data_IF_627914609253
#
_entry.id   IF_627914609253
#
_cell.length_a   1.000
_cell.length_b   1.000
_cell.length_c   1.000
_cell.angle_alpha   90.00
_cell.angle_beta   90.00
_cell.angle_gamma   90.00
#
_symmetry.space_group_name_H-M   'P 1'
#
loop_
_entity.id
_entity.type
_entity.pdbx_description
1 polymer ?
#
# COMPACT_ATOMS: atom_id res chain seq x y z
N UNK A 1 2.28 56.48 34.76
CA UNK A 1 0.97 55.82 34.73
C UNK A 1 0.41 55.84 32.99
N UNK A 2 1.27 54.64 32.58
CA UNK A 2 0.00 55.05 30.92
C UNK A 2 -0.92 53.63 31.05
N UNK A 3 -2.04 54.18 30.31
CA UNK A 3 -3.19 53.02 30.32
C UNK A 3 -2.51 52.89 28.97
N UNK A 4 -2.59 51.20 28.33
CA UNK A 4 -2.90 50.95 26.97
C UNK A 4 -3.63 50.32 26.95
N UNK A 5 -5.27 50.99 25.61
CA UNK A 5 -6.22 49.83 25.54
C UNK A 5 -5.45 49.28 23.98
N UNK A 6 -5.92 47.75 24.23
CA UNK A 6 -5.64 47.58 22.74
C UNK A 6 -6.68 46.59 22.26
N UNK A 7 -6.98 46.46 20.96
CA UNK A 7 -8.87 46.53 20.50
C UNK A 7 -8.71 44.85 20.07
N UNK A 8 -9.69 44.55 19.57
CA UNK A 8 -10.26 43.20 19.08
C UNK A 8 -9.52 42.95 17.51
N UNK A 9 -9.24 41.56 17.15
CA UNK A 9 -9.23 40.92 15.95
C UNK A 9 -10.13 39.51 15.86
N UNK A 10 -11.04 39.55 15.77
CA UNK A 10 -12.17 38.12 15.11
C UNK A 10 -10.93 37.34 14.57
N UNK A 11 -11.34 36.02 14.81
CA UNK A 11 -12.15 35.77 14.52
C UNK A 11 -12.05 34.19 13.25
N UNK A 12 -11.21 33.38 12.86
CA UNK A 12 -11.13 32.46 11.96
C UNK A 12 -10.22 31.29 12.43
N UNK A 13 -10.81 30.52 13.22
CA UNK A 13 -10.49 29.47 13.68
C UNK A 13 -11.65 27.85 13.29
N UNK A 14 -12.02 28.03 12.10
CA UNK A 14 -13.21 26.61 11.80
C UNK A 14 -13.06 27.06 10.27
N UNK A 15 -12.08 26.04 9.83
CA UNK A 15 -11.93 25.49 8.34
C UNK A 15 -10.58 24.96 8.28
N UNK A 16 -10.17 23.70 8.85
CA UNK A 16 -9.23 23.00 8.53
C UNK A 16 -9.53 21.69 8.80
N UNK A 17 -10.75 20.91 9.34
CA UNK A 17 -11.19 19.74 9.64
C UNK A 17 -11.82 19.21 8.61
N UNK A 18 -12.15 19.78 7.48
CA UNK A 18 -13.51 19.40 6.46
C UNK A 18 -13.20 19.21 5.19
N UNK A 19 -11.37 18.06 5.39
CA UNK A 19 -11.06 17.74 3.59
C UNK A 19 -10.97 16.39 3.59
N UNK A 20 -11.09 15.66 4.55
CA UNK A 20 -10.04 14.42 4.40
C UNK A 20 -11.61 13.21 4.60
N UNK A 21 -12.76 13.71 4.56
CA UNK A 21 -13.79 12.35 4.05
C UNK A 21 -14.17 12.89 2.95
N UNK A 22 -14.86 11.73 1.82
CA UNK A 22 -15.09 11.98 0.55
C UNK A 22 -14.44 12.09 -0.45
N UNK A 23 -13.81 11.85 -1.32
CA UNK A 23 -14.00 11.06 -2.77
C UNK A 23 -12.81 10.16 -3.18
N UNK A 24 -13.36 8.76 -3.59
CA UNK A 24 -12.68 7.92 -4.03
C UNK A 24 -12.14 7.98 -5.54
N UNK A 25 -11.42 7.22 -5.89
CA UNK A 25 -10.81 7.85 -7.81
C UNK A 25 -11.13 7.45 -8.70
N UNK A 26 -12.22 8.27 -8.86
CA UNK A 26 -12.68 8.21 -10.89
C UNK A 26 -11.43 9.36 -11.01
N UNK A 27 -10.29 8.34 -11.84
CA UNK A 27 -9.72 9.38 -13.24
C UNK A 27 -10.43 8.83 -14.50
N UNK A 28 -10.80 10.15 -14.86
CA UNK A 28 -10.46 10.26 -16.55
C UNK A 28 -11.31 11.48 -16.88
N UNK A 29 -10.22 12.21 -18.05
CA UNK A 29 -10.22 13.19 -18.33
C UNK A 29 -10.35 14.84 -18.19
N UNK A 30 -9.10 15.44 -17.95
CA UNK A 30 -9.13 16.63 -18.65
C UNK A 30 -7.93 16.82 -19.68
N UNK A 31 -8.36 16.81 -21.24
CA UNK A 31 -7.41 17.23 -21.89
C UNK A 31 -7.07 19.06 -21.82
N UNK A 32 -6.27 19.39 -21.97
CA UNK A 32 -5.58 20.79 -22.11
C UNK A 32 -6.16 21.23 -23.31
N UNK A 33 -6.86 22.48 -24.12
CA UNK A 33 -7.45 22.99 -24.95
C UNK A 33 -7.43 24.22 -24.76
N UNK A 34 -6.61 25.19 -24.91
CA UNK A 34 -6.74 26.32 -24.96
C UNK A 34 -7.61 27.17 -25.77
N UNK A 35 -8.28 27.85 -25.14
CA UNK A 35 -9.65 28.46 -26.31
C UNK A 35 -9.79 29.85 -25.55
N UNK A 36 -9.53 30.48 -26.62
CA UNK A 36 -9.90 32.63 -26.17
C UNK A 36 -11.77 32.36 -26.27
N UNK A 37 -11.82 32.94 -25.51
CA UNK A 37 -13.75 33.21 -25.82
C UNK A 37 -13.76 35.27 -25.29
N UNK A 38 -14.10 35.54 -26.89
CA UNK A 38 -14.34 36.90 -26.94
C UNK A 38 -15.63 37.06 -26.45
N UNK A 39 -16.14 37.80 -25.74
CA UNK A 39 -17.70 38.57 -25.61
C UNK A 39 -17.67 39.30 -26.14
N UNK A 40 -18.92 39.62 -26.90
CA UNK A 40 -20.05 40.39 -27.53
C UNK A 40 -21.61 40.11 -27.10
N UNK A 41 -22.41 40.97 -26.21
CA UNK A 41 -22.21 42.36 -25.52
C UNK A 41 -23.94 42.40 -25.39
N UNK A 42 -23.99 43.01 -24.81
CA UNK A 42 -26.07 43.20 -24.37
C UNK A 42 -26.15 43.91 -22.84
N UNK A 43 -26.17 45.70 -22.35
CA UNK A 43 -27.31 46.20 -21.95
C UNK A 43 -27.75 45.67 -20.64
N UNK A 44 -27.66 45.93 -19.53
CA UNK A 44 -28.41 46.90 -18.75
C UNK A 44 -27.94 47.84 -17.55
N UNK A 45 -27.98 48.89 -17.00
CA UNK A 45 -27.91 50.04 -16.00
C UNK A 45 -27.99 49.64 -14.79
N UNK A 46 -27.23 49.43 -13.37
CA UNK A 46 -27.20 50.57 -12.63
C UNK A 46 -26.12 50.42 -11.78
N UNK A 47 -25.09 52.36 -11.61
CA UNK A 47 -24.01 52.57 -10.38
C UNK A 47 -24.01 51.16 -9.66
N UNK A 48 -22.78 51.21 -9.76
CA UNK A 48 -21.33 50.42 -8.58
C UNK A 48 -20.07 51.51 -8.74
N UNK A 49 -19.85 52.10 -7.80
CA UNK A 49 -18.39 53.29 -7.75
C UNK A 49 -17.51 52.20 -8.11
N UNK A 50 -16.44 52.67 -8.98
CA UNK A 50 -14.98 51.94 -9.18
C UNK A 50 -14.35 52.09 -7.76
N UNK A 51 -13.69 50.77 -7.64
CA UNK A 51 -12.92 50.58 -6.52
C UNK A 51 -11.55 50.09 -7.49
N UNK A 52 -10.66 50.90 -7.67
CA UNK A 52 -9.37 51.20 -8.26
C UNK A 52 -8.51 49.81 -7.20
N UNK A 53 -8.16 48.87 -7.52
CA UNK A 53 -7.31 48.01 -7.07
C UNK A 53 -5.34 48.07 -7.71
N UNK A 54 -5.84 49.43 -7.43
CA UNK A 54 -4.05 49.35 -8.01
C UNK A 54 -2.83 49.03 -7.11
N UNK A 55 -2.28 47.85 -6.80
CA UNK A 55 -0.84 47.49 -6.30
C UNK A 55 -1.30 46.97 -4.76
N UNK A 56 -1.53 45.96 -4.73
CA UNK A 56 -1.43 45.37 -3.40
C UNK A 56 0.35 44.50 -4.00
N UNK A 57 1.47 45.19 -3.80
CA UNK A 57 2.19 44.62 -3.43
C UNK A 57 2.20 43.60 -1.68
N UNK A 58 2.25 42.38 -2.04
CA UNK A 58 2.57 41.49 -1.14
C UNK A 58 4.20 41.12 -0.75
N UNK A 59 4.42 41.61 -0.12
CA UNK A 59 5.80 41.66 0.47
C UNK A 59 5.88 40.71 0.78
N UNK A 60 6.48 38.82 1.17
CA UNK A 60 6.24 38.39 2.34
C UNK A 60 7.54 38.41 3.08
N UNK A 61 7.02 38.60 4.46
CA UNK A 61 7.66 38.76 5.65
C UNK A 61 8.36 37.64 5.77
N UNK A 62 9.84 37.75 5.80
CA UNK A 62 10.87 36.93 5.92
C UNK A 62 10.84 35.85 7.28
N UNK A 63 9.80 36.39 8.20
CA UNK A 63 9.75 35.85 9.44
C UNK A 63 8.31 34.50 9.21
N UNK A 64 7.57 34.59 8.51
CA UNK A 64 6.57 33.65 7.65
C UNK A 64 7.04 32.53 7.50
N UNK A 65 8.33 32.16 6.94
CA UNK A 65 8.99 31.03 6.27
C UNK A 65 9.48 30.05 7.77
N UNK A 66 9.62 31.02 8.03
CA UNK A 66 10.48 30.71 9.25
C UNK A 66 9.46 29.90 10.48
N UNK A 67 7.95 30.15 10.67
CA UNK A 67 6.99 29.85 11.22
C UNK A 67 6.23 28.71 10.45
N UNK A 68 6.25 28.84 9.35
CA UNK A 68 5.53 27.58 8.25
C UNK A 68 6.46 26.34 7.89
N UNK A 69 7.89 26.40 8.43
CA UNK A 69 8.53 25.15 8.21
C UNK A 69 9.02 24.47 9.52
N UNK A 70 8.38 25.24 10.27
CA UNK A 70 8.45 25.08 12.08
C UNK A 70 7.39 23.79 12.07
N UNK A 71 5.98 23.87 11.28
CA UNK A 71 4.65 23.37 11.64
C UNK A 71 4.82 22.10 10.75
N UNK A 72 5.73 21.78 9.96
CA UNK A 72 5.49 21.12 8.73
C UNK A 72 6.77 19.72 9.36
N UNK A 73 7.82 20.05 10.13
CA UNK A 73 8.47 19.32 10.79
C UNK A 73 7.44 18.43 12.13
N UNK A 74 6.60 19.12 12.85
CA UNK A 74 6.18 19.02 13.97
C UNK A 74 4.55 17.72 13.15
N UNK A 75 4.25 18.05 12.36
CA UNK A 75 3.12 16.80 11.65
C UNK A 75 3.47 15.78 10.80
N UNK A 76 5.28 16.38 10.62
CA UNK A 76 5.45 14.87 10.03
C UNK A 76 6.52 13.81 11.01
N UNK A 77 6.59 14.52 12.09
CA UNK A 77 7.29 13.63 13.47
C UNK A 77 6.51 12.49 13.89
N UNK A 78 4.85 13.52 13.83
CA UNK A 78 4.00 12.71 14.87
C UNK A 78 3.82 11.34 14.07
N UNK A 79 3.76 11.37 12.94
CA UNK A 79 3.04 10.36 11.95
C UNK A 79 4.36 9.33 12.03
N UNK A 80 5.13 9.59 12.08
CA UNK A 80 6.00 8.54 12.00
C UNK A 80 6.19 7.56 13.36
N UNK A 81 6.01 8.60 14.55
CA UNK A 81 5.98 7.81 15.95
C UNK A 81 4.87 6.64 15.93
N UNK A 82 3.88 7.06 15.26
CA UNK A 82 2.65 6.18 15.19
C UNK A 82 2.98 4.81 14.60
N UNK A 83 3.61 5.03 14.27
CA UNK A 83 3.72 3.61 13.15
C UNK A 83 5.05 2.23 14.10
N UNK A 84 5.34 2.55 14.96
CA UNK A 84 6.07 2.12 15.90
C UNK A 84 5.35 1.04 17.05
N UNK A 85 4.17 1.24 17.19
CA UNK A 85 3.62 1.07 18.51
C UNK A 85 2.65 -0.39 18.21
N UNK A 86 2.47 -0.75 17.40
CA UNK A 86 1.77 -2.45 16.59
C UNK A 86 2.85 -3.53 15.96
N UNK A 87 4.23 -3.32 16.91
CA UNK A 87 4.81 -4.77 17.20
C UNK A 87 4.28 -5.58 17.60
N UNK A 88 3.48 -6.91 17.65
CA UNK A 88 3.35 -7.36 18.75
C UNK A 88 4.51 -7.79 19.31
N UNK A 89 4.60 -7.89 20.34
CA UNK A 89 5.55 -8.70 21.34
C UNK A 89 5.69 -10.07 21.20
N UNK A 90 6.37 -10.02 19.91
CA UNK A 90 6.89 -11.65 19.53
C UNK A 90 7.85 -12.25 20.46
N UNK A 91 7.48 -12.11 21.65
CA UNK A 91 8.38 -13.33 22.74
C UNK A 91 7.41 -15.13 22.06
N UNK A 92 7.87 -15.04 21.08
CA UNK A 92 8.28 -16.71 20.96
C UNK A 92 8.43 -17.36 19.75
N UNK A 93 9.54 -17.98 19.40
CA UNK A 93 10.14 -18.51 18.40
C UNK A 93 9.22 -19.20 17.49
N UNK A 94 7.87 -19.57 17.67
CA UNK A 94 6.85 -20.59 16.99
C UNK A 94 6.03 -19.57 16.29
N UNK A 95 6.13 -19.54 14.72
CA UNK A 95 5.16 -19.60 13.66
C UNK A 95 3.54 -18.83 13.98
N UNK A 96 3.97 -17.44 14.24
CA UNK A 96 2.49 -16.72 14.64
C UNK A 96 1.74 -16.90 13.55
N UNK A 97 0.45 -17.34 13.63
CA UNK A 97 -0.73 -16.97 12.75
C UNK A 97 -0.70 -15.62 12.01
N UNK A 98 -0.57 -15.03 10.73
CA UNK A 98 -0.73 -13.79 10.04
C UNK A 98 -1.37 -12.90 10.11
N UNK A 99 -2.82 -14.31 9.77
CA UNK A 99 -4.49 -13.49 9.54
C UNK A 99 -4.99 -13.66 10.78
N UNK A 100 -4.47 -13.65 12.02
CA UNK A 100 -4.79 -13.19 12.99
C UNK A 100 -4.34 -11.48 13.41
N UNK A 101 -3.75 -11.32 12.43
CA UNK A 101 -3.26 -9.38 12.73
C UNK A 101 -3.75 -9.20 11.45
N UNK A 102 -3.93 -9.61 10.31
CA UNK A 102 -4.28 -9.30 9.34
C UNK A 102 -5.25 -9.98 8.53
N UNK A 103 -6.51 -10.14 9.08
CA UNK A 103 -7.82 -11.32 8.33
C UNK A 103 -8.18 -10.57 7.36
N UNK A 104 -8.02 -9.59 7.24
CA UNK A 104 -8.53 -9.11 5.61
C UNK A 104 -7.85 -9.48 4.22
N UNK A 105 -6.47 -10.06 4.32
CA UNK A 105 -5.78 -10.58 3.60
C UNK A 105 -5.51 -11.69 3.55
N UNK A 106 -6.54 -12.55 4.43
CA UNK A 106 -6.88 -13.70 4.53
C UNK A 106 -7.98 -14.21 4.07
N UNK A 107 -8.43 -13.59 3.15
CA UNK A 107 -10.13 -14.09 2.53
C UNK A 107 -9.80 -15.25 1.89
N UNK A 108 -10.78 -16.41 1.86
CA UNK A 108 -10.34 -17.33 1.22
C UNK A 108 -9.20 -17.98 1.28
N UNK A 109 -8.63 -18.28 2.61
CA UNK A 109 -7.39 -18.98 2.95
C UNK A 109 -7.99 -20.32 3.28
N UNK A 110 -7.27 -21.27 3.33
CA UNK A 110 -7.36 -22.80 3.40
C UNK A 110 -6.86 -23.11 4.46
N UNK A 111 -6.29 -22.45 5.41
CA UNK A 111 -5.33 -23.05 6.81
C UNK A 111 -4.56 -23.80 6.72
N UNK A 112 -3.98 -24.11 5.66
CA UNK A 112 -2.91 -25.31 5.81
C UNK A 112 -2.09 -25.33 6.15
N UNK A 113 -1.18 -25.92 6.96
CA UNK A 113 0.14 -25.70 8.09
C UNK A 113 1.03 -25.71 7.36
N UNK A 114 1.77 -24.40 7.24
CA UNK A 114 3.28 -24.55 6.65
C UNK A 114 4.00 -25.80 6.77
N UNK A 115 4.11 -26.41 7.60
CA UNK A 115 4.97 -28.30 7.32
C UNK A 115 4.27 -28.86 6.52
N UNK A 116 2.99 -28.90 5.92
CA UNK A 116 2.55 -29.44 5.16
C UNK A 116 2.49 -29.10 4.01
N UNK A 117 2.57 -27.53 3.51
CA UNK A 117 3.27 -27.20 2.09
C UNK A 117 4.40 -27.64 1.63
N UNK A 118 4.19 -27.49 0.43
CA UNK A 118 5.44 -28.19 -0.12
C UNK A 118 6.00 -26.93 -0.57
N UNK A 119 7.53 -27.10 -0.35
CA UNK A 119 8.67 -25.91 -0.39
C UNK A 119 9.13 -26.40 -1.75
N UNK A 120 8.69 -25.27 -2.68
CA UNK A 120 9.64 -25.09 -3.78
C UNK A 120 10.79 -24.59 -4.36
N UNK A 121 11.69 -24.91 -4.08
CA UNK A 121 13.12 -24.39 -3.83
C UNK A 121 13.82 -24.61 -5.28
N UNK A 122 14.60 -22.76 -5.54
CA UNK A 122 15.95 -23.48 -7.11
C UNK A 122 15.15 -24.12 -8.43
N UNK A 123 15.78 -25.21 -8.21
CA UNK A 123 15.58 -26.35 -9.42
C UNK A 123 14.64 -27.11 -9.67
N UNK A 124 14.17 -27.59 -7.95
CA UNK A 124 12.78 -28.11 -7.81
C UNK A 124 11.50 -27.51 -8.51
N UNK A 125 11.49 -26.14 -8.49
CA UNK A 125 10.53 -25.13 -8.76
C UNK A 125 10.67 -24.88 -10.06
N UNK A 126 12.09 -24.66 -11.00
CA UNK A 126 11.64 -24.55 -12.26
C UNK A 126 11.27 -25.65 -12.71
N UNK A 127 11.77 -27.12 -12.35
CA UNK A 127 11.44 -28.32 -12.75
C UNK A 127 9.86 -28.42 -12.49
N UNK A 128 9.24 -28.21 -11.23
CA UNK A 128 8.12 -28.45 -11.03
C UNK A 128 7.28 -27.32 -12.05
N UNK A 129 7.54 -25.76 -12.69
CA UNK A 129 6.79 -25.18 -13.34
C UNK A 129 7.28 -25.74 -15.25
N UNK A 130 8.35 -25.96 -15.28
CA UNK A 130 8.09 -27.05 -16.93
C UNK A 130 7.31 -27.95 -16.87
N UNK A 131 7.27 -29.10 -15.94
CA UNK A 131 6.01 -29.84 -16.16
C UNK A 131 4.88 -29.67 -15.88
N UNK A 132 4.20 -28.50 -15.72
CA UNK A 132 3.05 -28.06 -15.65
C UNK A 132 2.66 -27.12 -16.98
N UNK A 133 1.51 -26.65 -17.14
CA UNK A 133 1.26 -25.51 -17.91
C UNK A 133 0.68 -24.34 -17.06
N UNK A 134 2.12 -23.08 -17.48
CA UNK A 134 1.56 -21.96 -16.69
C UNK A 134 1.56 -20.95 -17.51
N UNK A 135 1.10 -19.62 -16.96
CA UNK A 135 1.00 -18.33 -17.50
C UNK A 135 1.70 -17.68 -16.73
N UNK A 136 2.73 -16.26 -17.66
CA UNK A 136 2.86 -15.44 -16.51
C UNK A 136 2.09 -14.14 -16.45
N UNK A 137 1.54 -13.42 -15.15
CA UNK A 137 0.38 -12.30 -15.48
C UNK A 137 0.71 -11.12 -13.67
N UNK A 138 0.77 -9.82 -14.25
CA UNK A 138 0.45 -9.24 -12.86
C UNK A 138 -1.20 -9.38 -12.42
N UNK A 139 -1.39 -9.35 -10.80
CA UNK A 139 -2.37 -9.41 -10.95
C UNK A 139 -2.80 -8.81 -9.53
N UNK A 140 -3.55 -8.23 -9.03
CA UNK A 140 -3.90 -7.51 -7.59
C UNK A 140 -4.22 -8.60 -6.51
N UNK A 141 -3.21 -8.45 -5.58
CA UNK A 141 -3.01 -9.99 -4.30
C UNK A 141 -4.55 -9.38 -3.62
N UNK A 142 -5.41 -8.16 -4.00
CA UNK A 142 -6.84 -8.68 -3.27
C UNK A 142 -7.67 -10.07 -4.43
N UNK A 143 -7.55 -9.93 -5.27
CA UNK A 143 -7.71 -11.27 -6.17
C UNK A 143 -7.12 -12.61 -5.70
N UNK A 144 -5.91 -12.51 -5.01
CA UNK A 144 -6.13 -13.93 -4.65
C UNK A 144 -6.29 -14.51 -2.89
N UNK A 145 -6.10 -15.29 -2.70
CA UNK A 145 -6.50 -16.38 -1.73
C UNK A 145 -5.16 -16.82 -1.18
N UNK A 146 -4.31 -16.50 0.16
CA UNK A 146 -3.22 -17.96 0.11
C UNK A 146 -3.96 -19.04 0.63
N UNK A 147 -2.99 -19.95 0.46
CA UNK A 147 -3.30 -21.22 0.83
C UNK A 147 -3.10 -21.67 2.57
N UNK A 148 -1.65 -20.90 2.91
CA UNK A 148 -1.33 -21.03 4.19
C UNK A 148 -1.81 -19.52 5.12
N UNK A 149 -1.79 -19.85 6.38
CA UNK A 149 -2.02 -18.79 6.65
C UNK A 149 -0.49 -18.27 7.62
N UNK A 150 0.31 -18.92 7.88
CA UNK A 150 1.82 -19.58 8.23
C UNK A 150 2.88 -18.44 7.54
N UNK A 151 3.12 -16.81 8.51
CA UNK A 151 4.21 -16.30 7.81
C UNK A 151 4.84 -15.87 8.98
N UNK A 152 6.01 -15.69 8.59
CA UNK A 152 6.95 -14.76 8.97
C UNK A 152 6.81 -13.34 9.03
N UNK A 153 6.25 -12.59 9.97
CA UNK A 153 5.67 -11.01 9.98
C UNK A 153 7.26 -10.15 9.97
N UNK A 154 8.15 -10.44 10.37
CA UNK A 154 9.74 -9.55 10.43
C UNK A 154 10.22 -9.98 9.44
N UNK A 155 10.18 -10.90 8.37
CA UNK A 155 10.90 -10.93 7.15
C UNK A 155 9.44 -10.49 6.00
N UNK A 156 8.29 -10.54 6.54
CA UNK A 156 7.18 -9.60 5.87
C UNK A 156 7.82 -8.02 5.66
N UNK A 157 7.62 -7.28 7.07
CA UNK A 157 8.74 -5.93 7.32
C UNK A 157 9.88 -5.70 6.68
N UNK A 158 10.64 -6.85 6.60
CA UNK A 158 11.60 -6.70 5.66
C UNK A 158 11.49 -6.26 4.28
N UNK A 159 10.96 -7.11 3.86
CA UNK A 159 10.66 -7.16 2.49
C UNK A 159 9.61 -5.13 2.04
N UNK A 160 9.03 -4.94 2.75
CA UNK A 160 7.83 -3.61 2.54
C UNK A 160 9.19 -2.76 3.00
N UNK A 161 10.21 -2.87 3.97
CA UNK A 161 10.87 -1.93 4.06
C UNK A 161 11.95 -1.65 3.05
N UNK A 162 12.64 -3.08 2.50
CA UNK A 162 13.17 -2.58 1.42
C UNK A 162 12.67 -2.01 -0.10
N UNK A 163 11.21 -2.38 0.63
CA UNK A 163 11.01 -1.74 -1.27
C UNK A 163 10.19 -0.53 -0.93
N UNK A 164 10.26 0.04 -0.25
CA UNK A 164 9.85 1.94 0.71
C UNK A 164 11.21 2.77 -0.23
N UNK A 165 12.28 1.69 0.28
CA UNK A 165 13.80 2.14 0.36
C UNK A 165 14.21 2.15 -1.15
N UNK A 166 13.77 1.61 -2.14
CA UNK A 166 13.77 1.27 -3.43
C UNK A 166 15.06 0.49 -3.53
N UNK A 167 15.83 -0.32 -3.02
CA UNK A 167 17.01 -1.24 -2.62
C UNK A 167 16.10 -2.86 -3.65
N UNK A 168 15.32 -2.97 -3.13
CA UNK A 168 14.50 -4.38 -3.72
C UNK A 168 13.23 -4.65 -3.74
N UNK A 169 12.36 -4.55 -4.33
CA UNK A 169 10.67 -5.24 -5.43
C UNK A 169 10.15 -6.21 -4.89
N UNK A 170 9.60 -6.48 -3.66
CA UNK A 170 9.29 -7.70 -3.72
C UNK A 170 8.09 -8.24 -4.95
N UNK A 171 7.28 -7.55 -5.40
CA UNK A 171 6.10 -7.52 -6.19
C UNK A 171 6.78 -7.58 -7.97
N UNK A 172 8.37 -7.80 -8.15
CA UNK A 172 8.31 -7.82 -9.23
C UNK A 172 8.60 -9.52 -9.70
N UNK A 173 8.93 -10.25 -8.02
CA UNK A 173 9.28 -11.32 -8.08
C UNK A 173 7.97 -12.41 -8.52
N UNK A 174 8.20 -13.39 -9.60
CA UNK A 174 6.77 -13.88 -9.51
C UNK A 174 6.78 -15.13 -8.67
N UNK A 175 5.07 -14.87 -7.76
CA UNK A 175 4.67 -15.69 -6.91
C UNK A 175 4.13 -17.41 -7.81
N UNK A 176 4.06 -18.43 -7.40
CA UNK A 176 3.09 -19.59 -7.71
C UNK A 176 1.96 -19.14 -6.86
N UNK A 177 0.57 -19.09 -8.99
CA UNK A 177 -0.84 -19.32 -7.99
C UNK A 177 -1.31 -20.48 -8.73
N UNK A 178 -2.09 -20.54 -8.62
CA UNK A 178 -3.45 -21.77 -8.96
C UNK A 178 -4.38 -21.73 -9.57
N UNK A 179 -4.89 -22.31 -10.59
CA UNK A 179 -5.73 -21.85 -11.98
C UNK A 179 -7.31 -20.97 -10.62
N UNK A 180 -7.60 -21.94 -9.52
CA UNK A 180 -8.55 -20.95 -8.65
C UNK A 180 -8.27 -19.56 -7.87
N UNK A 181 -6.65 -19.42 -7.97
CA UNK A 181 -6.45 -18.22 -7.95
C UNK A 181 -5.82 -18.04 -6.24
N UNK A 182 -5.26 -19.15 -5.62
CA UNK A 182 -5.03 -19.35 -4.50
C UNK A 182 -3.11 -19.47 -4.98
N UNK A 183 -2.45 -19.03 -3.71
CA UNK A 183 -1.24 -18.81 -3.98
C UNK A 183 -0.02 -19.91 -3.23
N UNK A 184 0.16 -20.41 -4.02
CA UNK A 184 0.98 -21.95 -3.76
C UNK A 184 2.10 -21.79 -3.31
N UNK A 185 2.87 -20.78 -3.37
CA UNK A 185 4.04 -20.30 -3.23
C UNK A 185 4.43 -19.07 -2.94
N UNK A 186 5.27 -18.28 -2.36
CA UNK A 186 5.63 -17.16 -2.35
C UNK A 186 5.08 -16.11 -0.92
N UNK A 187 4.39 -16.78 -0.16
CA UNK A 187 3.50 -15.87 0.55
C UNK A 187 3.78 -14.78 1.36
N UNK A 188 5.22 -14.62 2.08
CA UNK A 188 5.87 -13.79 2.19
C UNK A 188 5.41 -12.66 1.46
N UNK A 189 6.09 -12.54 0.18
CA UNK A 189 6.18 -11.16 -0.77
C UNK A 189 4.10 -11.11 -0.79
N UNK A 190 3.35 -12.23 -1.11
CA UNK A 190 2.08 -12.04 -1.24
C UNK A 190 1.70 -11.21 -0.49
N UNK A 191 1.68 -11.07 0.70
CA UNK A 191 1.69 -10.34 1.93
C UNK A 191 2.08 -8.86 2.27
N UNK A 192 3.91 -9.19 1.85
CA UNK A 192 4.25 -7.52 1.55
C UNK A 192 3.58 -6.39 0.35
N UNK A 193 3.60 -7.15 -0.47
CA UNK A 193 2.78 -6.78 -1.78
C UNK A 193 1.50 -6.22 -1.47
N UNK A 194 0.69 -7.54 -0.64
CA UNK A 194 -0.80 -6.76 -0.74
C UNK A 194 -0.81 -5.67 0.46
N UNK A 195 -0.19 -5.58 1.20
CA UNK A 195 0.59 -4.34 2.32
C UNK A 195 0.74 -3.02 1.08
N UNK A 196 1.35 -2.93 0.30
CA UNK A 196 2.07 -2.08 -0.83
C UNK A 196 0.89 -1.65 -1.33
N UNK A 197 -0.09 -2.60 -1.79
CA UNK A 197 -1.03 -2.39 -2.51
C UNK A 197 -0.63 -2.49 -3.94
N UNK A 198 0.29 -3.18 -4.15
CA UNK A 198 0.79 -3.33 -5.78
C UNK A 198 0.54 -4.55 -6.58
N UNK A 199 0.33 -4.54 -7.63
CA UNK A 199 -0.14 -5.60 -8.27
C UNK A 199 1.27 -6.68 -8.23
N UNK A 200 1.50 -7.53 -7.95
CA UNK A 200 2.59 -8.76 -7.81
C UNK A 200 2.41 -9.81 -9.24
N UNK A 201 3.76 -10.18 -9.87
CA UNK A 201 3.95 -11.31 -11.09
C UNK A 201 3.08 -12.22 -10.18
N UNK A 202 2.72 -13.62 -11.29
CA UNK A 202 2.93 -14.60 -10.85
C UNK A 202 3.35 -15.37 -12.01
N UNK A 203 3.29 -16.37 -11.64
CA UNK A 203 3.48 -17.73 -12.64
C UNK A 203 2.28 -18.34 -12.41
N UNK A 204 0.71 -18.78 -12.81
CA UNK A 204 -0.36 -18.92 -12.73
C UNK A 204 -0.30 -20.36 -13.53
N UNK A 205 -1.22 -21.63 -12.78
CA UNK A 205 -0.68 -23.29 -13.16
C UNK A 205 -2.47 -22.80 -13.42
N UNK A 206 -2.27 -23.64 -14.89
CA UNK A 206 -3.87 -23.48 -15.84
C UNK A 206 -5.06 -24.31 -15.44
N UNK A 207 -4.43 -25.28 -14.81
CA UNK A 207 -5.17 -26.53 -14.79
C UNK A 207 -5.38 -27.77 -13.46
N UNK A 208 -4.69 -26.63 -12.30
CA UNK A 208 -4.51 -27.14 -11.30
C UNK A 208 -5.07 -26.75 -10.06
N UNK A 209 -6.24 -27.05 -9.78
CA UNK A 209 -6.99 -25.77 -8.39
C UNK A 209 -5.58 -26.52 -7.25
N UNK A 210 -6.14 -25.92 -6.40
CA UNK A 210 -5.50 -25.80 -5.26
C UNK A 210 -4.60 -26.81 -4.41
N UNK A 211 -6.02 -27.34 -3.97
CA UNK A 211 -5.91 -28.90 -3.53
C UNK A 211 -5.22 -30.11 -4.76
N UNK A 212 -5.43 -30.18 -5.92
CA UNK A 212 -4.95 -30.89 -7.31
C UNK A 212 -3.13 -30.32 -6.80
N UNK A 213 -2.64 -28.82 -6.86
CA UNK A 213 -1.64 -28.49 -6.94
C UNK A 213 -0.20 -28.70 -5.91
N UNK A 214 -1.04 -28.67 -4.76
CA UNK A 214 -0.59 -29.51 -3.38
C UNK A 214 -0.26 -30.67 -3.56
N UNK A 215 -1.57 -31.50 -3.81
CA UNK A 215 -1.04 -33.13 -3.63
C UNK A 215 0.09 -33.35 -5.04
N UNK A 216 -0.39 -32.44 -6.28
CA UNK A 216 1.13 -32.71 -7.38
C UNK A 216 2.83 -32.55 -6.74
N UNK A 217 2.74 -31.10 -5.86
CA UNK A 217 4.00 -30.73 -5.43
C UNK A 217 4.30 -31.71 -4.56
N UNK A 218 3.55 -32.42 -3.42
CA UNK A 218 4.12 -32.98 -2.31
C UNK A 218 4.82 -34.54 -2.79
N UNK A 219 4.82 -34.61 -3.68
CA UNK A 219 5.20 -36.10 -4.50
C UNK A 219 5.79 -35.53 -5.56
N UNK A 220 6.24 -34.33 -5.56
CA UNK A 220 7.25 -34.04 -6.44
C UNK A 220 8.54 -34.65 -6.26
N UNK A 221 9.56 -34.55 -7.36
CA UNK A 221 10.43 -35.41 -6.72
C UNK A 221 11.86 -33.51 -5.98
N UNK A 222 12.66 -33.93 -5.21
CA UNK A 222 13.13 -33.06 -4.37
C UNK A 222 12.03 -32.14 -3.64
N UNK A 223 10.73 -31.83 -3.62
CA UNK A 223 10.06 -31.13 -2.56
C UNK A 223 10.79 -31.56 -1.05
N UNK A 224 10.64 -30.53 -0.12
CA UNK A 224 11.15 -30.99 1.14
C UNK A 224 9.76 -30.12 1.91
N UNK A 225 9.75 -30.08 2.83
CA UNK A 225 8.45 -29.70 4.04
C UNK A 225 9.44 -29.08 5.35
N UNK A 226 9.07 -27.78 5.28
CA UNK A 226 9.81 -27.47 6.30
C UNK A 226 8.64 -26.48 7.48
N UNK A 227 9.11 -26.56 8.59
CA UNK A 227 8.61 -25.85 9.73
C UNK A 227 8.50 -24.34 9.65
N UNK A 228 7.57 -23.24 10.29
CA UNK A 228 8.12 -22.05 10.54
C UNK A 228 9.55 -21.78 11.72
N UNK A 229 9.62 -23.18 12.53
CA UNK A 229 9.96 -22.81 13.71
C UNK A 229 12.19 -23.14 12.69
N UNK A 230 12.12 -23.61 11.91
CA UNK A 230 13.30 -24.72 11.60
C UNK A 230 13.97 -23.32 11.02
N UNK A 231 13.82 -22.20 10.54
CA UNK A 231 14.60 -20.96 9.67
C UNK A 231 15.37 -20.16 10.18
N UNK A 232 14.98 -20.46 12.09
CA UNK A 232 15.65 -19.48 12.98
C UNK A 232 17.08 -19.87 13.14
N UNK A 233 18.07 -20.49 12.71
CA UNK A 233 19.22 -20.62 12.84
C UNK A 233 20.18 -20.29 12.07
#
# INVERSE_FOLDING_TARGET
MKINKFFQISGLALICMASFFLQGPKVQDLVFGAGLIGMGGGILAENTKEISFDRIKLIPDKNWLKGAMGMLVLCTGISILATRIMQPETNETGGTNYCDFFPEQCVGNLDIPRSEMPQLEGEVKENFLMSNLYTCEYISPTNLAPIQNEANYEKILGMIDSALKGIWDPCLNPILTTKDDHVLDGHHRFFACSYLNQTISTFKLQFLSAWEAIAKANIFPGVEHHALNEFNN
#
